data_IF_650938122807
#
_entry.id   IF_650938122807
#
_cell.length_a   1.000
_cell.length_b   1.000
_cell.length_c   1.000
_cell.angle_alpha   90.00
_cell.angle_beta   90.00
_cell.angle_gamma   90.00
#
_symmetry.space_group_name_H-M   'P 1'
#
loop_
_entity.id
_entity.type
_entity.pdbx_description
1 polymer ?
#
# COMPACT_ATOMS: atom_id res chain seq x y z
N UNK A 1 8.02 3.82 -36.33
CA UNK A 1 7.34 4.88 -35.69
C UNK A 1 5.83 4.31 -35.97
N UNK A 2 5.31 3.56 -34.88
CA UNK A 2 4.32 2.63 -34.15
C UNK A 2 4.11 2.32 -33.03
N UNK A 3 5.84 2.54 -32.23
CA UNK A 3 5.88 2.13 -30.84
C UNK A 3 5.05 2.82 -29.66
N UNK A 4 4.62 4.34 -30.24
CA UNK A 4 4.62 5.39 -29.65
C UNK A 4 2.50 5.27 -29.58
N UNK A 5 2.10 4.17 -29.69
CA UNK A 5 0.82 4.19 -30.25
C UNK A 5 0.38 2.92 -29.33
N UNK A 6 -0.49 3.18 -28.09
CA UNK A 6 -0.84 1.96 -27.43
C UNK A 6 -2.13 2.19 -27.15
N UNK A 7 -3.00 0.57 -26.95
CA UNK A 7 -4.61 0.54 -26.52
C UNK A 7 -4.30 0.91 -25.17
N UNK A 8 -5.79 0.74 -24.98
CA UNK A 8 -6.87 1.57 -23.22
C UNK A 8 -5.76 0.45 -22.44
N UNK A 9 -5.49 -0.69 -22.59
CA UNK A 9 -5.33 -1.44 -21.37
C UNK A 9 -4.17 -1.23 -21.05
N UNK A 10 -2.80 -1.27 -21.89
CA UNK A 10 -1.76 -0.68 -22.26
C UNK A 10 -1.86 1.12 -21.24
N UNK A 11 -2.40 1.66 -21.75
CA UNK A 11 -2.56 3.48 -21.01
C UNK A 11 -3.17 2.94 -19.55
N UNK A 12 -3.86 2.28 -19.25
CA UNK A 12 -4.54 2.24 -17.79
C UNK A 12 -3.02 1.81 -16.63
N UNK A 13 -2.32 0.64 -17.20
CA UNK A 13 -1.12 0.61 -16.50
C UNK A 13 0.00 1.22 -16.78
N UNK A 14 -0.26 2.09 -17.69
CA UNK A 14 1.10 3.50 -17.52
C UNK A 14 0.53 4.73 -16.94
N UNK A 15 -1.19 4.76 -16.45
CA UNK A 15 -2.20 5.65 -15.76
C UNK A 15 -1.97 5.43 -14.35
N UNK A 16 -1.89 4.35 -14.26
CA UNK A 16 -2.29 3.68 -12.73
C UNK A 16 -3.89 3.92 -12.55
N UNK A 17 -4.84 3.46 -13.42
CA UNK A 17 -6.30 3.56 -13.82
C UNK A 17 -6.83 2.12 -14.27
N UNK A 18 -8.11 1.83 -14.40
CA UNK A 18 -9.12 1.10 -14.98
C UNK A 18 -9.01 1.02 -16.15
N UNK A 19 -8.98 0.15 -16.96
CA UNK A 19 -8.93 0.53 -18.53
C UNK A 19 -10.52 0.77 -18.80
N UNK A 20 -11.67 1.07 -18.13
CA UNK A 20 -12.94 1.47 -18.32
C UNK A 20 -12.90 3.07 -17.72
N UNK A 21 -12.41 3.33 -16.47
CA UNK A 21 -12.29 5.01 -16.29
C UNK A 21 -11.08 5.59 -17.42
N UNK A 22 -10.14 4.63 -18.30
CA UNK A 22 -9.24 5.51 -19.33
C UNK A 22 -10.23 5.39 -20.55
N UNK A 23 -11.03 4.58 -20.91
CA UNK A 23 -11.96 4.76 -22.21
C UNK A 23 -13.08 5.90 -21.58
N UNK A 24 -13.56 5.86 -20.81
CA UNK A 24 -14.26 7.23 -19.71
C UNK A 24 -13.79 8.93 -20.57
N UNK A 25 -12.29 8.48 -19.67
CA UNK A 25 -11.84 9.93 -20.40
C UNK A 25 -11.23 10.27 -21.83
N UNK A 26 -11.34 8.88 -22.65
CA UNK A 26 -11.03 9.35 -24.10
C UNK A 26 -12.48 10.00 -24.43
N UNK A 27 -13.42 9.28 -24.21
CA UNK A 27 -14.90 9.62 -24.66
C UNK A 27 -15.31 11.11 -24.79
N UNK A 28 -14.78 11.57 -23.48
CA UNK A 28 -14.95 12.80 -22.45
C UNK A 28 -14.00 14.01 -22.77
N UNK A 29 -13.33 13.49 -23.42
CA UNK A 29 -12.40 14.58 -24.16
C UNK A 29 -10.83 14.66 -23.33
N UNK A 30 -10.81 14.17 -22.34
CA UNK A 30 -9.86 14.30 -21.03
C UNK A 30 -8.42 13.66 -21.40
N UNK A 31 -8.36 12.80 -22.18
CA UNK A 31 -7.29 12.15 -22.76
C UNK A 31 -7.18 12.66 -24.37
N UNK A 32 -5.94 12.73 -24.79
CA UNK A 32 -5.80 12.77 -26.26
C UNK A 32 -5.41 11.59 -26.63
N UNK A 33 -7.13 10.72 -27.23
CA UNK A 33 -6.98 9.38 -28.15
C UNK A 33 -7.66 9.94 -29.49
N UNK A 34 -7.82 8.43 -30.42
CA UNK A 34 -8.53 8.86 -31.52
C UNK A 34 -9.26 7.27 -31.34
N UNK A 35 -10.39 7.40 -31.99
CA UNK A 35 -11.37 6.02 -31.80
C UNK A 35 -11.05 5.46 -33.43
N UNK A 36 -10.35 3.63 -33.31
CA UNK A 36 -10.50 3.11 -34.90
C UNK A 36 -11.32 1.75 -34.60
N UNK A 37 -12.19 2.11 -35.64
CA UNK A 37 -13.24 0.57 -35.01
C UNK A 37 -13.77 0.83 -33.62
N UNK A 38 -13.83 -0.64 -32.67
CA UNK A 38 -14.07 -0.43 -31.47
C UNK A 38 -13.26 -0.01 -30.30
N UNK A 39 -11.78 0.43 -30.75
CA UNK A 39 -10.84 0.91 -29.92
C UNK A 39 -10.10 2.05 -30.16
N UNK A 40 -10.07 2.34 -29.15
CA UNK A 40 -9.36 3.84 -28.59
C UNK A 40 -7.40 3.37 -28.41
N UNK A 41 -7.01 4.58 -29.44
CA UNK A 41 -5.51 4.37 -29.78
C UNK A 41 -5.40 5.64 -28.73
N UNK A 42 -4.11 5.49 -27.74
CA UNK A 42 -3.35 6.59 -27.82
C UNK A 42 -1.76 6.66 -27.97
N UNK A 43 -1.25 8.32 -27.67
CA UNK A 43 -0.25 8.41 -28.01
C UNK A 43 0.34 8.39 -26.71
N UNK A 44 1.77 7.24 -26.47
CA UNK A 44 2.13 7.39 -25.40
C UNK A 44 2.64 8.45 -24.76
N UNK A 45 3.50 9.37 -25.70
CA UNK A 45 4.15 10.55 -25.33
C UNK A 45 3.50 11.78 -24.82
N UNK A 46 1.88 11.64 -25.06
CA UNK A 46 1.05 12.59 -24.26
C UNK A 46 0.06 11.94 -23.51
N UNK A 47 0.40 10.80 -23.11
CA UNK A 47 0.14 10.47 -21.55
C UNK A 47 1.62 11.12 -20.74
N UNK A 48 0.67 12.40 -20.08
CA UNK A 48 1.32 12.36 -19.10
C UNK A 48 1.51 11.52 -17.74
N UNK A 49 2.32 10.65 -17.93
CA UNK A 49 2.45 9.38 -17.03
C UNK A 49 2.43 10.23 -15.47
N UNK A 50 1.31 10.41 -14.99
CA UNK A 50 1.58 10.41 -13.56
C UNK A 50 2.80 10.03 -12.95
N UNK A 51 3.45 10.02 -12.81
CA UNK A 51 4.82 9.65 -11.97
C UNK A 51 4.60 10.12 -10.68
N UNK A 52 3.77 11.13 -10.01
CA UNK A 52 3.57 11.02 -8.88
C UNK A 52 2.23 9.95 -8.20
N UNK A 53 1.84 9.11 -9.14
CA UNK A 53 0.85 8.08 -9.12
C UNK A 53 1.49 7.06 -9.30
N UNK A 54 2.86 6.56 -10.20
CA UNK A 54 3.36 5.44 -10.51
C UNK A 54 3.84 4.67 -9.08
N UNK A 55 3.58 5.11 -7.47
CA UNK A 55 4.33 4.26 -6.61
C UNK A 55 3.62 4.86 -5.58
N UNK A 56 3.04 5.65 -5.22
CA UNK A 56 2.27 6.84 -4.04
C UNK A 56 0.88 5.76 -3.68
N UNK A 57 0.74 5.87 -2.49
CA UNK A 57 -0.25 5.25 -2.06
C UNK A 57 -1.59 4.38 -2.92
N UNK A 58 -1.74 3.12 -1.90
CA UNK A 58 -2.24 2.37 -1.21
C UNK A 58 -1.71 1.55 -0.83
N UNK A 59 -1.33 2.30 0.63
CA UNK A 59 -1.17 1.11 1.81
C UNK A 59 -0.05 0.73 1.86
N UNK A 60 1.05 0.79 2.89
CA UNK A 60 1.89 -0.22 3.30
C UNK A 60 1.51 -1.28 4.08
N UNK A 61 0.38 -1.55 3.02
CA UNK A 61 -0.71 -2.67 4.13
C UNK A 61 -1.69 -3.60 2.87
N UNK A 62 -0.62 -3.62 1.56
CA UNK A 62 -1.34 -4.60 0.13
C UNK A 62 -0.58 -6.01 0.38
N UNK A 63 -1.19 -6.80 -0.02
CA UNK A 63 -1.09 -8.09 0.34
C UNK A 63 -0.79 -8.78 -1.28
N UNK A 64 -0.38 -9.58 -1.87
CA UNK A 64 -0.74 -10.49 -2.96
C UNK A 64 -0.64 -12.32 -2.16
N UNK A 65 -1.83 -12.05 -2.45
CA UNK A 65 -1.86 -14.02 -2.30
C UNK A 65 -2.27 -14.62 -3.56
N UNK A 66 -2.12 -15.78 -3.93
CA UNK A 66 -2.82 -16.62 -4.87
C UNK A 66 -2.51 -16.02 -6.02
N UNK A 67 -2.04 -14.84 -6.57
CA UNK A 67 -2.49 -14.09 -7.81
C UNK A 67 -3.69 -12.78 -7.10
N UNK A 68 -4.71 -13.00 -6.36
CA UNK A 68 -5.45 -12.19 -5.71
C UNK A 68 -4.40 -10.93 -5.10
N UNK A 69 -5.10 -9.39 -5.18
CA UNK A 69 -4.60 -8.55 -4.48
C UNK A 69 -5.54 -8.12 -2.95
N UNK A 70 -4.89 -8.15 -2.20
CA UNK A 70 -5.94 -7.87 -0.21
C UNK A 70 -5.44 -6.38 0.33
N UNK A 71 -5.87 -5.76 0.04
CA UNK A 71 -5.75 -4.83 0.65
C UNK A 71 -5.84 -4.65 2.14
N UNK A 72 -5.02 -3.95 3.24
CA UNK A 72 -5.72 -3.69 4.43
C UNK A 72 -6.83 -2.95 4.67
N UNK A 73 -7.90 -2.97 5.98
CA UNK A 73 -9.01 -2.71 6.04
C UNK A 73 -8.33 -1.91 7.59
N UNK A 74 -7.20 -2.90 7.66
CA UNK A 74 -6.50 -2.12 10.02
C UNK A 74 -5.25 -1.56 9.85
N UNK A 75 -5.01 -1.27 10.38
CA UNK A 75 -3.53 -1.38 11.13
C UNK A 75 -3.05 -2.88 11.47
N UNK A 76 -1.60 -2.89 11.55
CA UNK A 76 -1.11 -3.90 11.69
C UNK A 76 -1.44 -4.22 13.91
N UNK A 77 -1.74 -4.56 13.89
CA UNK A 77 -1.61 -4.61 16.21
C UNK A 77 -0.82 -6.28 16.25
N UNK A 78 0.20 -5.76 17.54
CA UNK A 78 0.44 -7.13 18.17
C UNK A 78 -0.62 -7.79 18.80
N UNK A 79 -0.20 -9.00 18.86
CA UNK A 79 -1.22 -10.09 19.76
C UNK A 79 -0.67 -9.69 21.22
N UNK A 80 -2.06 -9.81 21.94
CA UNK A 80 -2.40 -9.75 23.32
C UNK A 80 -1.03 -10.57 23.64
N UNK A 81 -0.94 -12.25 23.20
CA UNK A 81 -0.53 -12.91 23.99
C UNK A 81 1.35 -13.10 23.69
N UNK A 82 1.45 -12.39 22.63
CA UNK A 82 2.76 -12.56 21.97
C UNK A 82 3.13 -10.90 20.92
N UNK A 83 3.39 -10.13 21.89
CA UNK A 83 4.51 -8.95 21.35
C UNK A 83 5.09 -8.89 19.80
N UNK A 84 5.87 -9.92 19.20
CA UNK A 84 6.12 -10.30 18.41
C UNK A 84 5.31 -10.91 17.00
N UNK A 85 4.00 -11.06 17.64
CA UNK A 85 3.21 -11.35 16.59
C UNK A 85 2.41 -10.08 16.39
N UNK A 86 1.84 -9.99 15.13
CA UNK A 86 1.09 -8.68 14.64
C UNK A 86 0.50 -9.67 13.61
N UNK A 87 -0.70 -8.78 13.88
CA UNK A 87 -1.88 -9.12 12.82
C UNK A 87 -2.77 -8.23 12.53
N UNK A 88 -3.11 -8.02 10.93
CA UNK A 88 -3.98 -7.04 10.60
C UNK A 88 -5.55 -7.84 9.64
N UNK A 89 -6.39 -6.85 9.73
CA UNK A 89 -7.50 -7.74 8.09
C UNK A 89 -7.30 -7.30 6.74
N UNK A 90 -7.98 -7.59 5.85
CA UNK A 90 -7.67 -7.64 4.89
C UNK A 90 -9.18 -7.72 4.18
N UNK A 91 -9.16 -7.23 2.58
CA UNK A 91 -10.22 -7.43 2.02
C UNK A 91 -9.43 -7.75 0.28
N UNK A 92 -10.42 -8.35 -0.35
CA UNK A 92 -9.92 -8.51 -1.75
C UNK A 92 -10.37 -7.40 -2.62
N UNK A 93 -9.23 -6.97 -3.46
CA UNK A 93 -9.09 -6.06 -4.40
C UNK A 93 -10.25 -6.08 -5.47
N UNK A 94 -11.26 -5.81 -5.87
CA UNK A 94 -12.10 -6.31 -7.19
C UNK A 94 -12.40 -8.06 -7.06
N UNK A 95 -13.25 -8.37 -6.12
CA UNK A 95 -13.82 -9.73 -6.19
C UNK A 95 -14.93 -9.82 -7.52
N UNK A 96 -14.51 -11.11 -7.94
CA UNK A 96 -15.35 -11.59 -8.93
C UNK A 96 -16.98 -10.97 -8.51
N UNK A 97 -17.76 -11.00 -9.84
CA UNK A 97 -19.47 -10.04 -9.33
C UNK A 97 -20.09 -11.37 -8.44
N UNK A 98 -19.72 -12.75 -8.72
CA UNK A 98 -20.16 -13.90 -8.32
C UNK A 98 -19.74 -14.17 -6.74
N UNK A 99 -18.65 -13.59 -6.30
CA UNK A 99 -17.72 -13.77 -5.45
C UNK A 99 -18.56 -12.94 -3.68
N UNK A 100 -18.45 -13.87 -2.98
CA UNK A 100 -18.53 -13.22 -1.93
C UNK A 100 -17.45 -12.68 -1.22
N UNK A 101 -17.53 -10.99 -0.58
CA UNK A 101 -16.50 -10.60 -0.05
C UNK A 101 -15.56 -11.02 0.87
N UNK A 102 -14.62 -11.96 0.20
CA UNK A 102 -13.57 -12.82 1.41
C UNK A 102 -13.20 -11.48 2.38
N UNK A 103 -12.74 -11.87 3.51
CA UNK A 103 -11.88 -11.40 4.42
C UNK A 103 -10.94 -12.05 4.78
N UNK A 104 -9.69 -11.62 5.27
CA UNK A 104 -8.71 -12.31 6.10
C UNK A 104 -8.28 -11.82 6.82
N UNK A 105 -8.05 -12.22 7.87
CA UNK A 105 -6.94 -11.85 9.06
C UNK A 105 -5.26 -12.61 8.62
N UNK A 106 -4.54 -11.80 8.55
CA UNK A 106 -3.62 -12.02 8.21
C UNK A 106 -2.25 -11.72 9.54
N UNK A 107 -1.18 -12.65 9.53
CA UNK A 107 -0.61 -12.61 11.16
C UNK A 107 1.33 -12.73 10.32
N UNK A 108 2.02 -12.20 11.08
CA UNK A 108 3.23 -12.40 10.74
C UNK A 108 3.82 -12.51 12.22
N UNK A 109 4.84 -13.46 12.34
CA UNK A 109 5.74 -13.48 13.17
C UNK A 109 7.03 -12.65 12.95
N UNK A 110 7.16 -11.49 13.99
CA UNK A 110 8.40 -10.84 13.70
C UNK A 110 9.73 -11.21 14.30
N UNK A 111 9.38 -12.34 15.09
CA UNK A 111 10.84 -12.61 16.02
C UNK A 111 12.05 -12.33 15.67
N UNK A 112 11.86 -13.02 14.17
CA UNK A 112 13.47 -13.24 13.56
C UNK A 112 13.96 -12.01 13.68
N UNK A 113 13.24 -10.72 12.65
CA UNK A 113 13.49 -9.73 12.43
C UNK A 113 13.67 -8.57 13.75
N UNK A 114 12.99 -9.01 14.06
CA UNK A 114 13.38 -8.13 15.90
C UNK A 114 14.75 -8.10 16.33
N UNK A 115 15.02 -9.59 16.34
CA UNK A 115 16.36 -10.28 17.00
C UNK A 115 17.05 -10.39 16.17
N UNK A 116 17.08 -9.77 15.04
CA UNK A 116 17.98 -9.79 13.54
C UNK A 116 18.88 -8.24 13.70
N UNK A 117 17.35 -7.14 14.04
CA UNK A 117 17.38 -6.12 14.09
C UNK A 117 18.27 -5.48 15.27
N UNK A 118 18.20 -6.35 16.68
CA UNK A 118 18.27 -6.21 17.49
C UNK A 118 19.99 -6.11 17.58
N UNK A 119 20.49 -6.89 17.23
CA UNK A 119 21.84 -7.75 16.50
C UNK A 119 22.46 -6.60 15.46
N UNK A 120 21.57 -5.85 15.01
CA UNK A 120 22.04 -4.77 13.39
C UNK A 120 22.50 -6.45 12.59
N UNK A 121 21.61 -7.24 12.71
CA UNK A 121 22.08 -8.43 11.53
C UNK A 121 21.07 -8.13 10.53
N UNK A 122 20.46 -7.57 11.10
CA UNK A 122 18.81 -7.41 9.61
C UNK A 122 19.26 -6.82 8.45
N UNK A 123 19.31 -6.76 6.99
CA UNK A 123 19.45 -6.31 6.24
C UNK A 123 18.46 -5.37 5.10
N UNK A 124 17.96 -4.22 5.54
CA UNK A 124 17.08 -2.86 5.26
C UNK A 124 16.67 -3.90 3.27
N UNK A 125 15.52 -4.04 3.15
CA UNK A 125 15.36 -4.08 1.56
C UNK A 125 14.84 -2.69 1.60
N UNK A 126 14.29 -2.76 0.00
CA UNK A 126 13.78 -1.36 -0.50
C UNK A 126 12.89 -0.62 -0.06
N UNK A 127 12.45 0.76 0.24
CA UNK A 127 11.62 1.37 0.90
C UNK A 127 9.79 1.25 0.42
N UNK A 128 9.02 1.54 1.02
CA UNK A 128 7.93 1.52 0.78
C UNK A 128 7.32 2.46 0.38
N UNK A 129 7.81 3.77 0.55
CA UNK A 129 7.29 4.83 0.49
C UNK A 129 8.68 6.10 1.02
N UNK A 130 8.47 7.17 -0.12
CA UNK A 130 9.40 8.29 0.01
C UNK A 130 8.80 9.73 0.26
N UNK A 131 9.04 10.43 1.47
CA UNK A 131 8.72 11.62 1.01
C UNK A 131 9.79 12.74 1.25
N UNK A 132 9.07 13.63 0.15
CA UNK A 132 10.29 15.21 0.80
C UNK A 132 10.06 15.82 1.79
N UNK A 133 11.00 16.25 2.61
CA UNK A 133 10.70 17.23 3.58
C UNK A 133 10.91 18.84 3.61
N UNK A 134 10.26 19.25 3.97
CA UNK A 134 10.23 20.78 3.80
C UNK A 134 11.17 21.57 4.12
N UNK A 135 11.71 21.00 5.70
CA UNK A 135 12.64 21.54 6.29
C UNK A 135 14.17 20.41 6.37
N UNK A 136 15.28 20.59 5.13
CA UNK A 136 16.02 19.81 4.63
C UNK A 136 17.34 19.81 6.17
N UNK A 137 17.23 21.56 6.71
CA UNK A 137 18.21 21.53 7.30
C UNK A 137 18.21 20.58 8.74
N UNK A 138 16.81 20.65 9.58
CA UNK A 138 16.40 19.98 10.68
C UNK A 138 16.51 18.61 10.53
N UNK A 139 16.22 18.00 9.20
CA UNK A 139 15.64 16.93 9.08
C UNK A 139 17.14 15.91 9.09
N UNK A 140 18.19 16.96 8.06
CA UNK A 140 19.81 16.38 7.53
C UNK A 140 20.86 16.37 9.35
N UNK A 141 20.07 17.36 10.48
CA UNK A 141 21.07 17.49 11.19
C UNK A 141 20.23 16.62 12.33
N UNK A 142 18.85 16.20 12.16
CA UNK A 142 18.72 14.85 13.41
C UNK A 142 18.70 13.61 12.60
N UNK A 143 19.45 13.59 11.58
CA UNK A 143 20.23 12.10 11.48
C UNK A 143 21.91 12.13 11.61
N UNK A 144 21.74 13.31 11.54
CA UNK A 144 23.46 13.43 11.48
C UNK A 144 24.08 12.38 12.79
N UNK A 145 22.96 12.25 14.10
CA UNK A 145 23.27 11.76 15.60
C UNK A 145 23.55 10.35 15.38
N UNK A 146 22.56 9.84 14.41
CA UNK A 146 22.65 8.56 14.03
C UNK A 146 23.74 7.65 13.36
N UNK A 147 24.00 6.59 13.48
CA UNK A 147 25.59 5.74 12.75
C UNK A 147 25.03 5.72 11.51
N UNK A 148 26.18 6.38 10.48
CA UNK A 148 25.52 6.03 9.26
C UNK A 148 25.32 4.92 8.83
N UNK A 149 24.47 4.49 7.68
CA UNK A 149 24.13 3.27 6.97
C UNK A 149 24.82 3.30 6.15
N UNK A 150 24.90 4.17 5.19
CA UNK A 150 25.69 4.50 3.73
C UNK A 150 25.33 3.51 2.92
N UNK A 151 23.79 3.25 3.06
CA UNK A 151 23.39 1.96 1.50
C UNK A 151 22.63 2.77 0.69
N UNK A 152 23.21 2.41 -0.91
CA UNK A 152 22.54 3.17 -1.51
C UNK A 152 21.83 2.28 -2.43
N UNK A 153 20.70 3.04 -2.70
CA UNK A 153 18.86 2.29 -3.60
C UNK A 153 18.97 3.46 -4.34
N UNK A 154 18.36 2.62 -5.55
CA UNK A 154 17.59 3.67 -7.07
C UNK A 154 16.12 3.26 -7.13
N UNK A 155 15.25 4.31 -6.84
CA UNK A 155 14.14 4.37 -6.45
C UNK A 155 13.32 5.32 -7.57
N UNK A 156 12.50 4.95 -8.62
CA UNK A 156 11.48 6.02 -9.17
C UNK A 156 12.23 6.65 -10.26
N UNK A 157 13.78 6.08 -10.62
CA UNK A 157 14.73 6.46 -11.37
C UNK A 157 15.59 7.69 -10.97
N UNK A 158 15.89 7.55 -9.68
CA UNK A 158 16.93 8.38 -8.61
C UNK A 158 17.51 7.42 -7.72
N UNK A 159 18.18 8.01 -7.92
CA UNK A 159 19.60 7.30 -6.65
C UNK A 159 19.78 8.34 -5.35
N UNK A 160 19.27 7.50 -4.34
CA UNK A 160 19.93 7.79 -2.88
C UNK A 160 20.36 7.26 -1.76
N UNK A 161 21.85 7.73 -1.07
CA UNK A 161 22.20 7.31 -0.14
C UNK A 161 21.89 7.99 0.80
N UNK A 162 21.20 6.58 1.81
CA UNK A 162 20.50 6.71 2.62
C UNK A 162 21.47 7.08 4.18
N UNK A 163 21.51 7.92 4.90
CA UNK A 163 22.47 8.30 5.63
C UNK A 163 22.64 7.58 7.05
N UNK A 164 21.21 7.04 7.77
CA UNK A 164 21.00 6.02 8.88
C UNK A 164 20.37 5.28 8.72
N UNK A 165 20.47 4.66 9.72
CA UNK A 165 19.67 2.89 9.87
C UNK A 165 18.83 3.30 9.90
N UNK A 166 17.45 2.84 9.13
CA UNK A 166 15.95 2.54 10.00
C UNK A 166 15.40 2.44 11.40
N UNK A 167 14.67 3.35 11.91
CA UNK A 167 14.93 4.19 12.58
C UNK A 167 13.12 3.66 12.94
N UNK A 168 12.45 3.15 14.21
CA UNK A 168 11.24 2.54 14.34
C UNK A 168 10.07 3.58 14.52
N UNK A 169 9.09 4.11 14.11
CA UNK A 169 7.97 4.24 14.70
C UNK A 169 7.31 4.22 15.80
N UNK A 170 6.07 4.75 16.14
CA UNK A 170 5.43 4.28 17.92
C UNK A 170 4.70 2.92 17.88
N UNK A 171 4.70 2.39 16.29
CA UNK A 171 4.11 1.02 16.67
C UNK A 171 5.02 -0.21 16.66
N UNK A 172 6.01 0.25 16.63
CA UNK A 172 6.91 -0.60 16.31
C UNK A 172 7.16 -1.88 14.99
N UNK A 173 5.63 -1.65 14.08
CA UNK A 173 6.25 -1.98 12.90
C UNK A 173 6.81 -0.92 11.26
N UNK A 174 6.29 0.03 11.80
CA UNK A 174 6.60 1.59 10.80
C UNK A 174 8.38 1.91 10.87
N UNK A 175 8.89 1.98 10.25
CA UNK A 175 10.40 2.49 10.50
C UNK A 175 10.57 3.23 9.18
N UNK A 176 11.56 4.63 9.32
CA UNK A 176 12.00 5.62 8.82
C UNK A 176 13.47 5.58 8.65
N UNK A 177 13.95 6.21 7.57
CA UNK A 177 15.58 6.54 7.44
C UNK A 177 15.19 8.16 6.84
N UNK A 178 16.23 8.75 6.72
CA UNK A 178 17.15 9.84 6.07
C UNK A 178 17.71 9.49 4.88
N UNK A 179 17.63 10.20 3.83
CA UNK A 179 18.09 9.90 2.59
C UNK A 179 18.70 11.03 2.03
N UNK A 180 19.59 11.69 1.43
CA UNK A 180 20.33 12.20 0.01
C UNK A 180 19.69 11.68 -1.17
N UNK A 181 19.43 12.70 -1.69
CA UNK A 181 19.46 11.96 -4.02
C UNK A 181 21.16 13.13 -3.78
N UNK A 182 21.41 12.40 -5.46
CA UNK A 182 23.03 13.54 -5.84
C UNK A 182 22.79 14.67 -5.91
N UNK A 183 21.57 15.51 -5.94
CA UNK A 183 22.01 17.13 -5.44
C UNK A 183 21.98 17.08 -4.48
N UNK A 184 21.63 16.55 -3.58
CA UNK A 184 22.20 16.86 -1.88
C UNK A 184 20.49 17.16 -1.16
N UNK A 185 19.46 17.07 -1.81
CA UNK A 185 18.10 16.83 -1.55
C UNK A 185 17.42 16.19 -0.02
N UNK A 186 17.35 16.16 0.51
CA UNK A 186 17.13 15.30 1.52
C UNK A 186 15.93 14.86 1.20
N UNK A 187 15.09 13.20 1.77
CA UNK A 187 14.27 12.71 1.96
C UNK A 187 14.22 11.95 2.95
N UNK A 188 12.99 11.71 3.42
CA UNK A 188 12.35 10.61 4.41
C UNK A 188 12.15 9.46 3.82
N UNK A 189 12.91 8.06 3.94
CA UNK A 189 12.53 6.56 3.56
C UNK A 189 11.60 6.06 4.37
N UNK A 190 11.05 5.36 4.33
CA UNK A 190 9.63 4.37 5.13
C UNK A 190 9.38 3.04 4.93
N UNK A 191 9.28 2.23 5.59
CA UNK A 191 9.32 0.65 5.79
C UNK A 191 8.48 0.58 6.11
N UNK A 192 7.24 -0.35 5.69
CA UNK A 192 6.98 -1.60 7.01
C UNK A 192 7.09 -3.08 6.96
N UNK A 193 7.74 -3.13 8.09
CA UNK A 193 8.00 -4.70 8.22
C UNK A 193 7.33 -6.05 8.30
N UNK A 194 5.64 -5.62 8.56
CA UNK A 194 4.95 -7.11 7.78
C UNK A 194 4.71 -6.84 6.18
N UNK A 195 5.19 -5.88 5.22
CA UNK A 195 5.40 -6.04 3.85
C UNK A 195 6.50 -6.44 3.93
N UNK A 196 7.68 -6.75 4.41
CA UNK A 196 8.61 -7.23 4.46
C UNK A 196 9.42 -8.57 4.44
N UNK A 197 8.08 -8.87 5.66
CA UNK A 197 8.47 -10.14 6.25
C UNK A 197 7.01 -10.98 5.43
N UNK A 198 7.13 -12.28 4.57
CA UNK A 198 5.88 -13.33 4.46
C UNK A 198 5.14 -13.60 5.74
N UNK A 199 4.05 -13.47 5.08
CA UNK A 199 2.82 -13.95 6.66
C UNK A 199 3.43 -15.44 6.80
N UNK A 200 3.18 -15.91 7.96
CA UNK A 200 3.46 -17.40 8.46
C UNK A 200 1.75 -17.64 9.01
N UNK A 201 0.54 -17.11 8.38
CA UNK A 201 -0.46 -17.32 8.54
C UNK A 201 -1.60 -16.34 7.83
N UNK A 202 -2.79 -16.81 6.91
CA UNK A 202 -3.67 -16.49 6.71
C UNK A 202 -4.64 -17.04 6.66
N UNK A 203 -6.00 -16.51 7.36
CA UNK A 203 -6.94 -17.21 7.82
C UNK A 203 -8.49 -16.27 6.63
N UNK A 204 -9.29 -16.80 6.14
CA UNK A 204 -10.06 -16.47 5.70
C UNK A 204 -11.25 -16.08 6.50
N UNK A 205 -11.68 -15.15 6.98
CA UNK A 205 -12.83 -15.23 8.20
C UNK A 205 -14.25 -14.80 7.29
N UNK A 206 -15.00 -16.08 7.46
CA UNK A 206 -16.12 -16.69 6.55
C UNK A 206 -17.25 -16.26 8.02
N UNK A 207 -17.16 -14.63 8.24
CA UNK A 207 -18.62 -14.45 8.89
C UNK A 207 -19.03 -12.77 8.48
N UNK A 208 -19.18 -13.40 7.26
CA UNK A 208 -20.76 -12.04 6.88
C UNK A 208 -21.48 -11.63 7.72
N UNK A 209 -21.76 -11.84 8.48
CA UNK A 209 -22.97 -11.78 9.99
C UNK A 209 -21.86 -10.32 11.55
N UNK A 210 -21.16 -10.29 11.20
CA UNK A 210 -20.43 -9.43 12.19
C UNK A 210 -19.59 -8.11 11.45
N UNK A 211 -20.37 -7.48 10.32
CA UNK A 211 -19.51 -6.92 9.64
C UNK A 211 -20.18 -5.66 9.19
N UNK A 212 -20.23 -4.75 9.46
CA UNK A 212 -21.19 -3.34 8.60
C UNK A 212 -20.82 -2.98 7.30
N UNK A 213 -21.61 -3.84 6.30
CA UNK A 213 -21.29 -3.85 4.83
C UNK A 213 -20.78 -2.41 4.16
N UNK A 214 -21.27 -1.14 4.56
CA UNK A 214 -21.04 0.45 4.43
C UNK A 214 -19.70 1.04 5.03
N UNK A 215 -19.32 0.65 6.20
CA UNK A 215 -18.37 1.29 7.32
C UNK A 215 -17.48 0.36 7.34
N UNK A 216 -17.66 -1.24 6.96
CA UNK A 216 -16.53 -2.26 7.38
C UNK A 216 -15.55 -2.73 9.01
N UNK A 217 -16.12 -1.76 10.05
CA UNK A 217 -16.10 -1.97 11.27
C UNK A 217 -16.46 -3.14 11.34
N UNK A 218 -15.95 -3.93 12.46
CA UNK A 218 -16.16 -5.30 13.38
C UNK A 218 -18.09 -4.80 14.31
N UNK A 219 -18.14 -6.05 14.42
CA UNK A 219 -19.48 -5.80 15.15
C UNK A 219 -18.36 -5.74 16.73
N UNK A 220 -18.38 -5.07 17.91
CA UNK A 220 -17.41 -4.96 19.32
C UNK A 220 -18.61 -5.74 19.47
N UNK A 221 -18.27 -6.71 20.02
CA UNK A 221 -18.85 -7.54 21.20
C UNK A 221 -19.38 -7.01 22.14
N UNK A 222 -19.39 -5.56 22.38
CA UNK A 222 -19.99 -4.66 23.50
C UNK A 222 -20.98 -3.79 22.34
N UNK A 223 -21.88 -4.03 21.71
CA UNK A 223 -22.99 -2.83 21.45
C UNK A 223 -22.58 -1.55 20.53
N UNK A 224 -21.89 -1.42 20.31
CA UNK A 224 -21.57 -0.19 19.75
C UNK A 224 -21.61 -0.07 18.48
N UNK A 225 -23.01 0.07 18.07
CA UNK A 225 -23.54 0.78 16.70
C UNK A 225 -22.55 1.98 15.91
N UNK A 226 -21.80 0.88 15.10
CA UNK A 226 -21.43 2.14 13.69
C UNK A 226 -22.35 2.83 13.32
N UNK A 227 -22.35 4.21 14.02
CA UNK A 227 -23.29 5.00 13.60
C UNK A 227 -21.98 5.88 12.75
N UNK A 228 -22.40 5.74 11.76
CA UNK A 228 -22.06 7.13 10.75
C UNK A 228 -23.18 7.87 10.78
N UNK A 229 -22.57 9.12 10.17
CA UNK A 229 -23.78 10.90 10.66
C UNK A 229 -25.45 10.16 9.55
N UNK A 230 -24.78 9.49 8.92
CA UNK A 230 -25.85 8.76 7.64
C UNK A 230 -26.84 7.57 8.22
N UNK A 231 -26.99 7.58 9.47
CA UNK A 231 -28.11 6.48 9.79
C UNK A 231 -28.24 5.10 9.29
N UNK A 232 -27.77 4.70 9.07
CA UNK A 232 -27.95 3.01 8.72
C UNK A 232 -28.39 2.02 9.70
N UNK A 233 -29.54 1.32 9.49
CA UNK A 233 -29.50 0.19 10.05
C UNK A 233 -29.03 -1.04 9.86
N UNK A 234 -28.37 -1.84 10.80
CA UNK A 234 -28.20 -3.46 10.35
C UNK A 234 -28.92 -4.35 9.61
N UNK A 235 -28.53 -4.53 8.43
CA UNK A 235 -29.14 -6.03 7.75
C UNK A 235 -28.25 -6.81 8.00
N UNK A 236 -28.77 -8.00 8.71
CA UNK A 236 -28.34 -9.16 9.30
C UNK A 236 -28.81 -9.69 7.59
N UNK A 237 -27.48 -10.56 7.08
CA UNK A 237 -27.66 -11.10 6.05
C UNK A 237 -28.25 -12.40 6.60
N UNK A 238 -29.58 -12.66 6.49
CA UNK A 238 -30.46 -14.24 6.86
C UNK A 238 -29.95 -14.74 5.34
N UNK A 239 -29.34 -15.97 5.51
CA UNK A 239 -29.73 -17.05 5.15
C UNK A 239 -31.24 -17.29 4.95
N UNK A 240 -31.90 -17.65 3.70
CA UNK A 240 -32.94 -17.86 3.86
C UNK A 240 -32.76 -19.43 3.83
N UNK A 241 -33.73 -19.76 4.90
CA UNK A 241 -33.64 -21.17 5.49
C UNK A 241 -34.70 -22.21 4.19
#
# INVERSE_FOLDING_TARGET
MLDMIIGVEKAAELLGLTPGTVKNYCSEGKLKATKVGNTWILDKSNLKVNEKRKRELKGLNDLFLNGRRLTSMTSASSDVDNKNRYSAHFREVNPSPSDDVNHYKVTWDLTYFLTAEAQREFEWGKPHFLSVDEDPETTVNYFSKFVPYDLEISMGGKDFKIINRPVSLSSGVEYWAGAIDGDGNPYKLFWNVVNMIDPYRIEMINDQRLYCHRCLKPWASQGNKCVDEDGHEYKINKTED
#
